data_IF_752234492612
#
_entry.id   IF_752234492612
#
_cell.length_a   1.000
_cell.length_b   1.000
_cell.length_c   1.000
_cell.angle_alpha   90.00
_cell.angle_beta   90.00
_cell.angle_gamma   90.00
#
_symmetry.space_group_name_H-M   'P 1'
#
loop_
_entity.id
_entity.type
_entity.pdbx_description
1 polymer ?
#
# COMPACT_ATOMS: atom_id res chain seq x y z
N UNK A 1 7.15 14.98 10.56
CA UNK A 1 6.65 13.48 11.18
C UNK A 1 8.07 12.82 11.66
N UNK A 2 8.49 12.02 12.73
CA UNK A 2 9.63 11.48 12.02
C UNK A 2 9.63 9.72 12.24
N UNK A 3 9.71 8.49 11.12
CA UNK A 3 9.29 7.51 11.41
C UNK A 3 11.03 6.33 11.41
N UNK A 4 11.04 5.95 11.97
CA UNK A 4 12.22 5.03 11.93
C UNK A 4 13.72 5.69 11.75
N UNK A 5 13.89 7.20 12.61
CA UNK A 5 14.55 7.91 12.59
C UNK A 5 14.53 8.72 11.23
N UNK A 6 13.64 8.34 10.36
CA UNK A 6 13.47 9.27 8.88
C UNK A 6 12.77 9.79 9.11
N UNK A 7 13.43 11.97 8.67
CA UNK A 7 12.20 12.79 8.77
C UNK A 7 11.10 12.51 7.20
N UNK A 8 9.97 13.04 8.16
CA UNK A 8 9.01 12.58 6.86
C UNK A 8 8.17 13.70 6.58
N UNK A 9 7.96 14.34 5.69
CA UNK A 9 6.85 15.78 4.99
C UNK A 9 5.23 14.78 5.32
N UNK A 10 4.70 15.57 5.85
CA UNK A 10 3.34 14.87 5.57
C UNK A 10 2.34 15.95 5.27
N UNK A 11 1.40 16.06 5.07
CA UNK A 11 -0.07 16.96 4.45
C UNK A 11 -0.86 16.38 4.98
N UNK A 12 -1.98 17.44 5.61
CA UNK A 12 -3.52 16.74 5.50
C UNK A 12 -4.18 16.71 4.62
N UNK A 13 -5.16 15.67 4.73
CA UNK A 13 -5.76 14.86 3.24
C UNK A 13 -4.88 14.39 2.32
N UNK A 14 -3.41 14.06 2.42
CA UNK A 14 -2.42 13.96 1.25
C UNK A 14 -2.18 12.46 1.86
N UNK A 15 -1.42 11.35 0.97
CA UNK A 15 -1.07 10.05 1.51
C UNK A 15 0.83 10.38 1.30
N UNK A 16 1.62 10.11 2.31
CA UNK A 16 2.76 10.10 2.76
C UNK A 16 2.89 8.88 1.07
N UNK A 17 4.47 9.46 0.60
CA UNK A 17 5.02 8.09 0.12
C UNK A 17 5.87 7.02 1.35
N UNK A 18 5.67 5.94 0.46
CA UNK A 18 5.65 4.53 1.22
C UNK A 18 7.22 4.74 2.22
N UNK A 19 7.46 4.47 3.49
CA UNK A 19 8.43 4.12 4.52
C UNK A 19 8.76 2.93 4.53
N UNK A 20 9.96 2.51 4.73
CA UNK A 20 10.24 1.60 5.05
C UNK A 20 10.64 1.35 6.85
N UNK A 21 9.96 0.79 7.25
CA UNK A 21 10.44 0.34 9.00
C UNK A 21 10.91 -1.23 9.39
N UNK A 22 11.67 -1.37 10.34
CA UNK A 22 12.27 -2.12 10.65
C UNK A 22 11.29 -2.64 12.48
N UNK A 23 11.09 -3.95 12.40
CA UNK A 23 10.79 -4.62 13.38
C UNK A 23 11.48 -5.26 13.91
N UNK A 24 12.33 -5.38 15.30
CA UNK A 24 13.18 -5.78 16.08
C UNK A 24 12.34 -7.36 16.78
N UNK A 25 12.20 -8.36 16.29
CA UNK A 25 11.47 -9.75 16.77
C UNK A 25 11.79 -10.37 17.61
N UNK A 26 13.06 -10.64 17.46
CA UNK A 26 14.06 -11.10 18.47
C UNK A 26 15.38 -10.32 18.13
N UNK A 27 16.10 -10.62 18.87
CA UNK A 27 18.01 -10.44 18.85
C UNK A 27 18.49 -10.89 18.00
N UNK A 28 17.65 -11.61 16.98
CA UNK A 28 18.07 -12.35 16.17
C UNK A 28 16.87 -12.43 14.42
N UNK A 29 16.09 -11.85 14.82
CA UNK A 29 15.07 -11.87 13.74
C UNK A 29 15.04 -10.38 13.33
N UNK A 30 15.12 -9.73 11.90
CA UNK A 30 14.65 -8.23 11.99
C UNK A 30 13.67 -8.55 10.72
N UNK A 31 12.28 -7.98 10.87
CA UNK A 31 11.29 -8.02 9.78
C UNK A 31 11.43 -6.42 9.03
N UNK A 32 11.72 -6.61 7.90
CA UNK A 32 11.25 -5.14 7.11
C UNK A 32 9.78 -5.08 6.66
N UNK A 33 9.23 -4.11 7.02
CA UNK A 33 7.98 -3.44 6.84
C UNK A 33 7.43 -2.16 6.01
N UNK A 34 7.23 -1.87 5.23
CA UNK A 34 6.33 -0.93 4.31
C UNK A 34 5.19 -0.27 4.94
N UNK A 35 4.94 1.15 5.10
CA UNK A 35 3.59 1.45 4.89
C UNK A 35 3.51 3.22 4.80
N UNK A 36 2.25 3.64 4.84
CA UNK A 36 1.93 4.79 4.30
C UNK A 36 1.15 5.97 5.20
N UNK A 37 1.24 6.94 5.88
CA UNK A 37 0.20 7.66 6.26
C UNK A 37 0.07 8.70 5.89
N UNK A 38 -1.33 8.59 6.33
CA UNK A 38 -2.53 9.90 5.92
C UNK A 38 -2.77 10.72 7.15
N UNK A 39 -2.69 11.70 7.16
CA UNK A 39 -2.78 13.16 8.45
C UNK A 39 -4.52 13.38 8.46
N UNK A 40 -5.05 13.40 9.09
CA UNK A 40 -6.94 13.46 8.81
C UNK A 40 -6.85 15.38 9.66
N UNK A 41 -6.09 15.38 10.55
CA UNK A 41 -6.05 16.52 11.14
C UNK A 41 -4.82 16.50 11.64
N UNK A 42 -4.28 18.26 11.79
CA UNK A 42 -3.08 18.88 12.79
C UNK A 42 -3.27 20.52 12.74
N UNK A 43 -3.07 20.39 14.39
CA UNK A 43 -3.81 21.29 15.56
C UNK A 43 -3.70 21.25 16.23
N UNK A 44 -4.28 21.53 17.26
CA UNK A 44 -4.74 20.80 18.73
C UNK A 44 -4.45 19.63 19.05
N UNK A 45 -5.29 18.84 18.16
CA UNK A 45 -5.51 17.49 17.89
C UNK A 45 -4.55 17.02 16.61
N UNK A 46 -3.82 16.14 16.85
CA UNK A 46 -2.86 15.42 15.68
C UNK A 46 -3.29 14.03 15.25
N UNK A 47 -4.33 13.87 14.47
CA UNK A 47 -5.33 12.36 13.98
C UNK A 47 -4.09 12.13 12.78
N UNK A 48 -3.45 11.00 13.09
CA UNK A 48 -2.85 10.21 11.18
C UNK A 48 -3.04 8.88 11.53
N UNK A 49 -3.75 8.76 10.48
CA UNK A 49 -3.61 7.10 9.78
C UNK A 49 -2.62 6.92 9.40
N UNK A 50 -2.26 5.39 10.06
CA UNK A 50 -1.34 4.33 9.70
C UNK A 50 -1.87 3.28 8.85
N UNK A 51 -1.45 2.99 7.88
CA UNK A 51 -1.64 1.83 6.46
C UNK A 51 -0.86 0.60 7.50
N UNK A 52 -1.94 -0.60 6.94
CA UNK A 52 -1.38 -1.74 7.19
C UNK A 52 -0.25 -1.76 6.79
N UNK A 53 0.87 -2.43 7.44
CA UNK A 53 2.30 -2.18 6.95
C UNK A 53 1.83 -3.87 6.21
N UNK A 54 2.52 -3.35 5.39
CA UNK A 54 2.95 -4.54 4.12
C UNK A 54 4.39 -4.97 4.41
N UNK A 55 4.43 -6.49 3.89
CA UNK A 55 5.89 -6.52 4.09
C UNK A 55 7.28 -5.71 2.89
N UNK A 56 8.27 -5.68 3.05
CA UNK A 56 9.16 -5.18 2.13
C UNK A 56 9.15 -6.09 0.70
N UNK A 57 9.08 -5.82 -0.39
CA UNK A 57 9.09 -6.35 -1.14
C UNK A 57 11.18 -7.65 -1.72
N UNK A 58 11.71 -6.82 -1.06
CA UNK A 58 13.30 -7.33 -1.65
C UNK A 58 13.30 -8.07 -0.07
N UNK A 59 12.69 -8.26 0.79
CA UNK A 59 13.22 -9.52 2.21
C UNK A 59 11.36 -9.64 2.66
N UNK A 60 10.63 -10.15 1.83
CA UNK A 60 9.52 -10.83 2.44
C UNK A 60 9.38 -11.89 3.62
N UNK A 61 8.61 -11.75 4.76
CA UNK A 61 8.43 -13.04 5.56
C UNK A 61 7.92 -14.17 4.85
N UNK A 62 6.95 -13.71 3.86
CA UNK A 62 6.66 -15.06 2.51
C UNK A 62 6.72 -14.97 1.96
N UNK A 63 6.44 -16.04 0.73
CA UNK A 63 6.66 -15.51 -0.82
C UNK A 63 5.76 -14.62 -1.27
N UNK A 64 6.14 -13.98 -2.00
CA UNK A 64 4.54 -12.75 -2.34
C UNK A 64 4.41 -13.30 -3.78
N UNK A 65 5.54 -13.97 -4.57
CA UNK A 65 5.68 -13.98 -5.83
C UNK A 65 6.13 -15.69 -6.50
N UNK A 66 5.66 -15.86 -7.61
CA UNK A 66 6.45 -16.81 -8.39
C UNK A 66 7.10 -16.47 -9.62
N UNK A 67 8.33 -16.18 -10.31
CA UNK A 67 9.22 -16.86 -9.11
C UNK A 67 9.47 -15.74 -8.32
N UNK A 68 9.89 -15.83 -7.04
CA UNK A 68 10.37 -15.04 -5.64
C UNK A 68 11.07 -13.37 -6.03
N UNK A 69 11.76 -13.67 -7.13
CA UNK A 69 12.50 -12.62 -7.75
C UNK A 69 11.88 -11.56 -8.52
N UNK A 70 10.57 -12.01 -8.79
CA UNK A 70 9.86 -11.01 -9.41
C UNK A 70 9.01 -10.14 -8.31
N UNK A 71 9.22 -10.20 -7.05
CA UNK A 71 8.57 -9.00 -5.90
C UNK A 71 9.34 -7.70 -6.17
N UNK A 72 11.04 -8.23 -6.27
CA UNK A 72 12.23 -7.49 -6.37
C UNK A 72 12.18 -6.56 -7.84
N UNK A 73 12.11 -7.55 -8.45
CA UNK A 73 11.79 -6.78 -10.06
C UNK A 73 10.59 -5.87 -10.16
N UNK A 74 9.46 -6.03 -9.68
CA UNK A 74 8.26 -5.38 -9.29
C UNK A 74 8.91 -3.77 -8.98
N UNK A 75 9.40 -3.81 -7.47
CA UNK A 75 9.70 -2.41 -6.55
C UNK A 75 11.00 -2.01 -7.61
N UNK A 76 11.88 -2.51 -8.34
CA UNK A 76 12.73 -1.86 -9.25
C UNK A 76 12.12 -1.08 -10.17
N UNK A 77 11.39 -1.99 -11.34
CA UNK A 77 10.66 -1.17 -12.51
C UNK A 77 9.18 0.18 -11.73
N UNK A 78 8.58 -0.06 -10.40
CA UNK A 78 7.30 0.86 -9.87
C UNK A 78 7.73 1.39 -8.46
N UNK A 79 8.38 1.47 -7.98
CA UNK A 79 8.45 1.66 -6.91
C UNK A 79 8.15 0.54 -5.58
N UNK A 80 7.89 1.03 -4.64
CA UNK A 80 7.20 0.39 -3.03
C UNK A 80 5.77 0.09 -3.77
N UNK A 81 5.23 -0.95 -3.74
CA UNK A 81 4.10 -1.84 -3.73
C UNK A 81 2.81 -2.19 -2.41
N UNK A 82 1.97 -2.17 -2.41
CA UNK A 82 1.10 -3.19 -1.71
C UNK A 82 1.35 -5.03 -2.03
N UNK A 83 2.04 -5.11 -0.64
CA UNK A 83 2.65 -6.52 -0.96
C UNK A 83 1.25 -7.48 -0.48
N UNK A 84 0.70 -7.71 0.88
CA UNK A 84 -0.64 -8.07 1.03
C UNK A 84 -1.87 -8.18 0.63
N UNK A 85 -2.75 -9.33 0.70
CA UNK A 85 -4.02 -9.18 0.16
C UNK A 85 -4.68 -8.26 0.62
N UNK A 86 -4.90 -7.38 1.80
CA UNK A 86 -5.31 -6.38 1.65
C UNK A 86 -5.20 -5.12 1.10
N UNK A 87 -5.73 -5.52 -0.08
CA UNK A 87 -5.42 -3.79 -0.71
C UNK A 87 -6.28 -2.58 -0.18
N UNK A 88 -7.21 -2.57 0.37
CA UNK A 88 -8.28 -1.51 0.99
C UNK A 88 -8.34 -1.63 2.47
N UNK A 89 -8.05 -0.79 3.43
CA UNK A 89 -8.80 -0.59 4.55
C UNK A 89 -10.24 -0.42 4.58
N UNK A 90 -11.16 -1.36 4.39
CA UNK A 90 -12.24 -1.04 4.64
C UNK A 90 -12.88 -1.30 6.02
N UNK A 91 -12.20 -1.28 7.04
CA UNK A 91 -12.75 -1.75 8.55
C UNK A 91 -12.30 -0.27 9.05
N UNK A 92 -11.16 0.28 8.77
CA UNK A 92 -10.33 1.94 9.28
C UNK A 92 -11.84 3.03 8.78
N UNK A 93 -12.02 2.52 7.10
CA UNK A 93 -13.22 3.57 6.80
C UNK A 93 -14.60 3.83 7.58
N UNK A 94 -14.83 2.03 8.24
CA UNK A 94 -15.98 1.64 8.64
C UNK A 94 -16.00 2.38 10.30
N UNK A 95 -15.18 2.44 10.74
CA UNK A 95 -14.48 3.22 12.22
C UNK A 95 -14.08 4.82 12.44
N UNK A 96 -14.62 5.24 10.94
CA UNK A 96 -13.91 6.63 11.00
C UNK A 96 -12.48 7.24 11.42
N UNK A 97 -11.44 5.53 11.27
CA UNK A 97 -9.99 6.07 11.16
C UNK A 97 -9.72 6.71 10.27
N UNK A 98 -10.20 6.36 9.00
CA UNK A 98 -9.98 7.33 7.76
C UNK A 98 -11.27 7.74 6.80
N UNK A 99 -11.04 8.54 6.94
CA UNK A 99 -11.89 9.33 5.14
C UNK A 99 -12.65 9.04 4.83
N UNK A 100 -13.50 9.41 4.35
CA UNK A 100 -14.17 9.09 2.31
C UNK A 100 -12.94 9.08 1.60
N UNK A 101 -12.21 10.08 2.02
CA UNK A 101 -11.69 11.20 0.65
C UNK A 101 -10.18 10.32 0.99
N UNK A 102 -9.62 10.06 1.93
CA UNK A 102 -8.25 9.17 1.63
C UNK A 102 -8.73 7.73 1.51
N UNK A 103 -9.77 7.23 1.73
CA UNK A 103 -10.35 5.75 1.19
C UNK A 103 -10.70 5.55 -0.28
N UNK A 104 -10.97 6.92 -0.97
CA UNK A 104 -11.03 6.91 -2.49
C UNK A 104 -9.62 7.32 -2.88
N UNK A 105 -8.97 7.98 -2.39
CA UNK A 105 -7.28 7.87 -2.76
C UNK A 105 -6.48 7.24 -2.52
N UNK A 106 -6.62 5.96 -2.10
CA UNK A 106 -6.08 4.96 -1.49
C UNK A 106 -6.17 3.91 -2.64
N UNK A 107 -7.76 3.62 -2.72
CA UNK A 107 -8.08 3.05 -4.28
C UNK A 107 -7.64 3.70 -5.17
N UNK A 108 -7.52 4.70 -5.49
CA UNK A 108 -7.50 5.20 -6.80
C UNK A 108 -5.67 5.55 -7.48
N UNK A 109 -4.83 5.31 -6.02
CA UNK A 109 -3.08 4.63 -5.87
C UNK A 109 -2.92 3.67 -6.36
N UNK A 110 -3.66 2.73 -5.37
CA UNK A 110 -3.89 0.89 -5.86
C UNK A 110 -4.83 0.54 -7.15
N UNK A 111 -5.68 0.99 -8.08
CA UNK A 111 -5.70 0.87 -9.48
C UNK A 111 -4.56 1.15 -10.31
N UNK A 112 -3.78 2.77 -10.13
CA UNK A 112 -2.98 3.20 -11.28
C UNK A 112 -2.08 2.65 -11.49
N UNK A 113 -1.56 1.97 -10.25
CA UNK A 113 -0.48 1.24 -9.65
C UNK A 113 -0.63 -0.24 -10.44
N UNK A 114 -1.48 -0.83 -10.69
CA UNK A 114 -2.42 -2.01 -11.56
C UNK A 114 -2.40 -2.17 -12.60
N UNK A 115 -2.96 -0.82 -13.21
CA UNK A 115 -2.89 -0.62 -14.33
C UNK A 115 -1.58 -0.41 -15.33
N UNK A 116 -0.62 0.16 -14.85
CA UNK A 116 0.68 0.86 -14.96
C UNK A 116 1.45 -0.92 -14.99
N UNK A 117 1.49 -1.58 -13.81
CA UNK A 117 1.87 -2.91 -14.30
C UNK A 117 1.08 -3.98 -15.22
N UNK A 118 0.03 -4.05 -15.34
CA UNK A 118 -0.22 -4.64 -16.45
C UNK A 118 -0.41 -4.29 -17.61
N UNK A 119 -0.07 -3.17 -18.35
CA UNK A 119 -0.26 -2.02 -19.45
C UNK A 119 1.92 -2.64 -19.95
N UNK A 120 2.49 -2.65 -18.56
CA UNK A 120 3.50 -3.21 -18.90
C UNK A 120 3.87 -4.53 -18.92
N UNK A 121 2.98 -5.44 -18.54
CA UNK A 121 3.47 -7.07 -18.86
C UNK A 121 2.98 -7.18 -20.24
N UNK A 122 1.78 -6.52 -20.66
CA UNK A 122 1.38 -6.56 -21.61
C UNK A 122 2.03 -6.00 -22.61
N UNK A 123 2.94 -5.40 -22.24
CA UNK A 123 4.20 -4.59 -23.42
C UNK A 123 5.07 -5.87 -23.67
N UNK A 124 5.63 -6.48 -22.62
CA UNK A 124 6.40 -7.56 -22.46
C UNK A 124 6.13 -8.93 -23.42
N UNK A 125 4.91 -9.36 -23.18
CA UNK A 125 4.40 -10.09 -23.98
C UNK A 125 5.06 -11.75 -23.80
N UNK A 126 5.46 -11.53 -21.93
CA UNK A 126 6.52 -12.95 -22.28
C UNK A 126 5.72 -13.97 -21.62
N UNK A 127 4.26 -14.31 -21.94
CA UNK A 127 3.07 -14.98 -21.17
C UNK A 127 2.12 -15.34 -22.64
N UNK A 128 1.78 -16.56 -22.44
CA UNK A 128 0.71 -17.25 -23.20
C UNK A 128 -0.66 -16.56 -22.52
N UNK A 129 -0.78 -16.60 -21.21
CA UNK A 129 -1.97 -16.16 -20.91
C UNK A 129 -1.93 -15.30 -19.27
N UNK A 130 -2.24 -13.96 -19.42
CA UNK A 130 -2.31 -13.02 -18.40
C UNK A 130 -3.75 -12.28 -18.05
N UNK A 131 -3.81 -12.68 -16.55
CA UNK A 131 -5.09 -12.76 -15.87
C UNK A 131 -4.88 -11.46 -14.83
N UNK A 132 -5.72 -10.21 -15.22
CA UNK A 132 -5.13 -9.40 -14.11
C UNK A 132 -6.88 -8.90 -13.35
N UNK A 133 -6.22 -8.68 -11.86
CA UNK A 133 -8.16 -8.42 -11.45
C UNK A 133 -8.15 -6.91 -10.40
N UNK A 134 -8.95 -6.30 -10.88
CA UNK A 134 -9.44 -4.56 -10.30
C UNK A 134 -11.06 -4.89 -9.30
N UNK A 135 -10.28 -5.49 -8.42
CA UNK A 135 -11.46 -5.39 -6.97
C UNK A 135 -11.82 -3.56 -6.65
N UNK A 136 -11.05 -2.73 -6.80
CA UNK A 136 -11.76 -1.30 -6.65
C UNK A 136 -12.84 -0.99 -6.63
N UNK A 137 -13.60 -1.62 -7.62
CA UNK A 137 -14.96 -1.40 -7.66
C UNK A 137 -15.37 -2.20 -7.15
N UNK A 138 -15.72 -3.58 -6.93
CA UNK A 138 -16.08 -3.69 -5.74
C UNK A 138 -16.13 -2.97 -4.58
N UNK A 139 -14.85 -2.54 -3.71
CA UNK A 139 -14.91 -2.22 -2.63
C UNK A 139 -15.12 -0.86 -2.37
N UNK A 140 -15.39 -0.21 -3.65
CA UNK A 140 -16.15 1.34 -3.33
C UNK A 140 -17.64 0.93 -3.25
N UNK A 141 -18.08 0.03 -4.14
CA UNK A 141 -19.76 -0.26 -4.49
C UNK A 141 -20.23 -0.60 -3.35
N UNK A 142 -19.45 -1.42 -2.15
CA UNK A 142 -19.71 -2.43 -0.87
C UNK A 142 -19.72 -1.15 0.17
N UNK A 143 -18.37 -0.12 0.12
CA UNK A 143 -18.28 1.24 0.99
C UNK A 143 -19.47 2.51 0.74
N UNK A 144 -19.96 2.65 -0.20
CA UNK A 144 -20.45 4.03 -0.78
C UNK A 144 -21.93 3.74 -1.72
N UNK A 145 -22.38 2.17 -1.64
CA UNK A 145 -23.68 2.42 -1.89
C UNK A 145 -24.68 2.16 -1.11
N UNK A 146 -24.32 3.43 0.31
CA UNK A 146 -25.88 4.18 0.78
C UNK A 146 -25.71 5.65 0.30
N UNK A 147 -25.17 5.68 -0.79
CA UNK A 147 -25.75 7.10 -1.51
C UNK A 147 -26.85 7.03 -3.10
#
# INVERSE_FOLDING_TARGET
MVADGKQVEIEVGCWSDWLELRFEMSPKVEILGITRFYPLEIGEQVRIYMACVQYHPDAPYTTLTEPESYSTELKGRFGLYKTIGWAYDTHAMRQYDLDEEGFLKDIDYTMSWRDRLTLDELKRGDFDFLLSGWTATDRAGHMFWRF
#
